data_IF_026423703602
#
_entry.id   IF_026423703602
#
_cell.length_a   1.000
_cell.length_b   1.000
_cell.length_c   1.000
_cell.angle_alpha   90.00
_cell.angle_beta   90.00
_cell.angle_gamma   90.00
#
_symmetry.space_group_name_H-M   'P 1'
#
loop_
_entity.id
_entity.type
_entity.pdbx_description
1 polymer ?
#
# COMPACT_ATOMS: atom_id res chain seq x y z
N UNK A 1 -17.40 3.41 5.48
CA UNK A 1 -17.59 3.90 3.28
C UNK A 1 -17.75 5.85 4.15
N UNK A 2 -16.22 6.72 3.90
CA UNK A 2 -16.33 7.54 4.31
C UNK A 2 -16.60 8.07 2.53
N UNK A 3 -17.81 8.91 2.76
CA UNK A 3 -17.98 9.27 1.41
C UNK A 3 -17.02 10.08 0.40
N UNK A 4 -17.41 9.90 -0.89
CA UNK A 4 -15.87 10.79 -1.59
C UNK A 4 -15.73 12.03 -1.59
N UNK A 5 -17.13 12.77 -0.97
CA UNK A 5 -17.45 13.95 -0.73
C UNK A 5 -16.09 14.61 0.29
N UNK A 6 -16.06 13.41 1.79
CA UNK A 6 -15.27 14.36 2.47
C UNK A 6 -13.38 13.99 2.28
N UNK A 7 -13.17 13.08 1.39
CA UNK A 7 -11.76 13.41 0.72
C UNK A 7 -11.68 14.32 -0.39
N UNK A 8 -12.40 14.79 -0.74
CA UNK A 8 -12.08 15.97 -1.94
C UNK A 8 -12.44 16.98 -0.79
N UNK A 9 -13.03 17.59 -0.16
CA UNK A 9 -13.46 18.49 1.00
C UNK A 9 -12.17 18.97 1.35
N UNK A 10 -11.86 17.59 1.83
CA UNK A 10 -9.85 17.16 3.07
C UNK A 10 -9.00 18.18 1.67
N UNK A 11 -9.28 17.25 0.55
CA UNK A 11 -8.05 18.23 -0.57
C UNK A 11 -8.13 18.95 -0.74
N UNK A 12 -9.02 20.02 -0.93
CA UNK A 12 -9.51 21.44 -1.41
C UNK A 12 -8.75 21.74 -0.37
N UNK A 13 -9.20 22.32 1.14
CA UNK A 13 -8.83 22.30 2.59
C UNK A 13 -7.11 22.49 2.59
N UNK A 14 -6.34 21.19 2.34
CA UNK A 14 -5.07 21.42 2.52
C UNK A 14 -4.19 22.47 1.69
N UNK A 15 -5.08 22.20 -0.04
CA UNK A 15 -4.56 23.05 -1.34
C UNK A 15 -4.84 24.85 -0.69
N UNK A 16 -6.22 24.76 -0.28
CA UNK A 16 -6.53 25.93 0.15
C UNK A 16 -5.19 26.82 0.97
N UNK A 17 -5.26 26.05 2.34
CA UNK A 17 -4.46 26.26 3.30
C UNK A 17 -2.43 27.19 2.73
N UNK A 18 -2.54 25.83 1.59
CA UNK A 18 -0.96 26.22 0.75
C UNK A 18 -1.31 27.18 0.01
N UNK A 19 -2.04 27.27 -0.52
CA UNK A 19 -2.07 28.97 -1.50
C UNK A 19 -2.35 30.24 -0.35
N UNK A 20 -2.62 30.08 0.25
CA UNK A 20 -2.63 31.07 1.46
C UNK A 20 -1.26 31.28 2.41
N UNK A 21 -0.33 30.17 2.60
CA UNK A 21 0.85 29.95 2.91
C UNK A 21 1.64 31.07 1.82
N UNK A 22 1.48 30.88 0.57
CA UNK A 22 1.69 31.64 -0.72
C UNK A 22 1.25 32.85 -0.65
N UNK A 23 0.69 32.95 0.31
CA UNK A 23 0.13 34.69 -0.11
C UNK A 23 -1.36 34.70 -0.77
N UNK A 24 -1.74 33.55 -1.57
CA UNK A 24 -2.86 34.05 -2.35
C UNK A 24 -4.57 33.31 -2.16
N UNK A 25 -5.00 34.82 -2.45
CA UNK A 25 -6.28 35.04 -2.23
C UNK A 25 -7.13 33.77 -3.74
N UNK A 26 -8.63 33.57 -2.88
CA UNK A 26 -8.72 31.95 -3.72
C UNK A 26 -9.09 32.64 -5.49
N UNK A 27 -9.37 33.79 -5.63
CA UNK A 27 -9.17 34.44 -7.00
C UNK A 27 -7.71 34.44 -7.40
N UNK A 28 -6.67 34.65 -6.96
CA UNK A 28 -5.71 34.51 -7.46
C UNK A 28 -5.12 32.86 -7.80
N UNK A 29 -5.47 32.26 -6.95
CA UNK A 29 -5.32 30.70 -6.98
C UNK A 29 -5.90 30.09 -7.99
N UNK A 30 -7.26 30.61 -8.11
CA UNK A 30 -7.73 30.11 -9.46
C UNK A 30 -6.89 30.50 -10.63
N UNK A 31 -6.77 31.95 -10.92
CA UNK A 31 -6.32 32.70 -11.94
C UNK A 31 -5.05 32.01 -12.28
N UNK A 32 -4.35 31.47 -11.01
CA UNK A 32 -3.00 30.44 -11.12
C UNK A 32 -3.06 28.90 -11.50
N UNK A 33 -4.37 28.58 -11.27
CA UNK A 33 -4.85 26.99 -12.11
C UNK A 33 -5.22 27.33 -13.17
N UNK A 34 -5.34 28.38 -14.00
CA UNK A 34 -6.04 28.17 -15.01
C UNK A 34 -7.45 28.26 -15.27
N UNK A 35 -8.20 28.43 -14.03
CA UNK A 35 -9.65 28.00 -13.85
C UNK A 35 -10.71 29.65 -13.45
N UNK A 36 -11.79 29.89 -13.71
CA UNK A 36 -13.03 30.62 -12.84
C UNK A 36 -12.85 30.45 -11.60
N UNK A 37 -12.95 31.64 -11.23
CA UNK A 37 -13.09 31.53 -9.45
C UNK A 37 -14.45 30.85 -9.02
N UNK A 38 -15.79 31.40 -10.11
CA UNK A 38 -16.59 30.59 -9.69
C UNK A 38 -16.63 29.23 -9.38
N UNK A 39 -15.73 28.58 -10.42
CA UNK A 39 -15.35 26.98 -10.68
C UNK A 39 -14.98 26.59 -9.12
N UNK A 40 -13.76 27.40 -8.72
CA UNK A 40 -13.54 26.73 -7.55
C UNK A 40 -14.85 26.77 -6.32
N UNK A 41 -15.06 28.20 -6.04
CA UNK A 41 -16.77 27.75 -5.23
C UNK A 41 -17.61 27.11 -5.38
N UNK A 42 -17.69 26.49 -6.53
CA UNK A 42 -18.61 25.31 -6.99
C UNK A 42 -17.86 24.03 -6.21
N UNK A 43 -16.91 23.86 -6.65
CA UNK A 43 -16.07 23.10 -6.30
C UNK A 43 -15.95 22.22 -4.60
N UNK A 44 -16.15 23.27 -4.37
CA UNK A 44 -16.04 23.55 -2.85
C UNK A 44 -17.57 23.18 -1.86
N UNK A 45 -18.74 22.91 -3.15
CA UNK A 45 -19.68 22.44 -2.65
C UNK A 45 -21.04 21.34 -3.23
N UNK A 46 -19.81 20.85 -4.30
CA UNK A 46 -19.94 19.97 -5.07
C UNK A 46 -19.34 18.49 -4.41
N UNK A 47 -20.42 17.42 -4.90
CA UNK A 47 -19.47 16.29 -4.59
C UNK A 47 -18.52 15.71 -5.50
N UNK A 48 -18.16 16.32 -6.61
CA UNK A 48 -17.29 15.49 -7.76
C UNK A 48 -16.78 16.78 -8.66
N UNK A 49 -15.18 16.52 -8.78
CA UNK A 49 -14.80 17.67 -9.34
C UNK A 49 -13.55 16.60 -10.48
N UNK A 50 -13.42 17.38 -11.53
CA UNK A 50 -12.39 16.38 -12.80
C UNK A 50 -11.15 16.20 -12.46
N UNK A 51 -10.66 15.50 -12.25
CA UNK A 51 -9.04 14.90 -11.90
C UNK A 51 -8.15 15.94 -12.56
N UNK A 52 -8.25 16.76 -13.65
CA UNK A 52 -7.46 17.64 -14.23
C UNK A 52 -7.78 19.19 -13.59
N UNK A 53 -8.78 19.34 -13.08
CA UNK A 53 -8.87 20.77 -12.48
C UNK A 53 -8.27 20.42 -10.98
N UNK A 54 -8.52 19.55 -10.21
CA UNK A 54 -8.12 19.20 -9.28
C UNK A 54 -6.46 19.46 -8.98
N UNK A 55 -5.79 18.56 -10.13
CA UNK A 55 -4.22 18.41 -10.93
C UNK A 55 -3.79 19.96 -11.04
N UNK A 56 -4.59 20.76 -11.18
CA UNK A 56 -4.47 22.49 -11.68
C UNK A 56 -4.08 23.07 -10.64
N UNK A 57 -4.95 22.94 -9.80
CA UNK A 57 -5.28 23.46 -8.50
C UNK A 57 -4.10 23.14 -7.50
N UNK A 58 -3.58 21.72 -7.32
CA UNK A 58 -2.28 21.39 -7.05
C UNK A 58 -0.82 21.75 -7.54
N UNK A 59 -0.93 21.92 -8.69
CA UNK A 59 0.32 22.48 -9.69
C UNK A 59 0.23 24.44 -9.05
N UNK A 60 -0.80 24.97 -9.14
CA UNK A 60 -0.88 26.21 -8.92
C UNK A 60 -0.25 26.77 -7.74
N UNK A 61 -0.16 26.03 -6.49
CA UNK A 61 0.46 25.98 -5.05
C UNK A 61 1.99 24.90 -5.11
N UNK A 62 2.19 24.56 -6.02
CA UNK A 62 3.70 23.71 -6.02
C UNK A 62 3.43 22.58 -5.40
N UNK A 63 2.10 21.65 -5.47
CA UNK A 63 1.90 20.40 -4.98
C UNK A 63 1.08 19.59 -6.48
N UNK A 64 1.82 18.17 -5.51
CA UNK A 64 1.01 17.42 -7.15
C UNK A 64 0.67 16.31 -6.42
N UNK A 65 -0.56 15.60 -7.54
CA UNK A 65 -1.58 14.67 -6.41
C UNK A 65 -0.87 13.49 -7.26
N UNK A 66 -0.70 12.35 -6.55
CA UNK A 66 -0.12 10.84 -6.63
C UNK A 66 -1.28 9.65 -6.05
N UNK A 67 -1.14 8.77 -7.01
CA UNK A 67 -1.73 7.36 -6.04
C UNK A 67 -0.71 7.11 -5.54
N UNK A 68 -1.38 6.81 -4.20
CA UNK A 68 -0.35 6.14 -3.25
C UNK A 68 -0.78 4.78 -2.54
N UNK A 69 -0.03 4.30 -2.68
CA UNK A 69 -0.27 2.54 -1.99
C UNK A 69 -0.96 2.83 -0.60
N UNK A 70 -2.65 3.10 -0.54
CA UNK A 70 -2.79 2.35 0.60
C UNK A 70 -1.96 1.12 1.80
N UNK A 71 -1.15 1.20 2.28
CA UNK A 71 -0.54 0.46 3.55
C UNK A 71 -1.69 -0.64 3.42
N UNK A 72 -1.51 -1.95 3.76
CA UNK A 72 -2.59 -3.13 3.57
C UNK A 72 -3.31 -2.67 5.06
N UNK A 73 -4.82 -2.54 5.29
CA UNK A 73 -5.21 -2.21 6.78
C UNK A 73 -4.46 -3.40 7.94
N UNK A 74 -4.57 -2.22 8.93
CA UNK A 74 -3.77 -3.27 9.99
C UNK A 74 -2.32 -3.63 9.55
N UNK A 75 -1.50 -2.68 9.20
CA UNK A 75 -0.31 -2.57 9.34
C UNK A 75 0.74 -1.64 10.55
N UNK A 76 1.78 -2.40 10.65
CA UNK A 76 2.59 -1.00 11.65
C UNK A 76 3.04 -0.25 11.41
N UNK A 77 2.97 0.89 12.33
CA UNK A 77 3.87 2.42 11.58
C UNK A 77 4.43 2.95 10.87
N UNK A 78 5.55 1.73 9.97
CA UNK A 78 6.17 1.97 9.56
C UNK A 78 5.96 0.89 8.18
N UNK A 79 4.79 0.90 8.34
CA UNK A 79 3.91 0.16 7.17
C UNK A 79 4.76 -1.54 6.34
N UNK A 80 5.55 -1.80 7.32
CA UNK A 80 6.66 -3.01 6.85
C UNK A 80 5.64 -4.31 7.69
N UNK A 81 5.33 -4.76 8.81
CA UNK A 81 4.49 -5.59 9.16
C UNK A 81 3.21 -5.28 9.10
N UNK A 82 2.56 -6.32 9.30
CA UNK A 82 0.77 -6.56 9.67
C UNK A 82 1.02 -6.04 11.27
N UNK A 83 0.33 -5.59 11.37
CA UNK A 83 -0.43 -5.02 13.14
C UNK A 83 -0.49 -6.33 14.03
N UNK A 84 -1.03 -6.99 13.69
CA UNK A 84 -1.69 -8.22 13.99
C UNK A 84 -1.35 -9.40 13.33
N UNK A 85 -0.77 -10.51 13.63
CA UNK A 85 -0.99 -11.81 13.14
C UNK A 85 -1.81 -12.85 13.43
N UNK A 86 -3.14 -12.80 13.88
CA UNK A 86 -4.54 -13.87 13.95
C UNK A 86 -3.98 -14.74 13.08
N UNK A 87 -5.01 -16.04 13.70
CA UNK A 87 -5.05 -17.43 13.48
C UNK A 87 -5.79 -17.08 12.18
N UNK A 88 -6.66 -16.41 11.93
CA UNK A 88 -7.39 -16.12 10.20
C UNK A 88 -6.55 -15.76 9.62
N UNK A 89 -5.73 -14.81 9.67
CA UNK A 89 -4.72 -14.18 9.00
C UNK A 89 -3.95 -15.21 8.70
N UNK A 90 -2.83 -15.91 9.27
CA UNK A 90 -2.22 -16.96 9.13
C UNK A 90 -2.56 -18.58 8.83
N UNK A 91 -3.81 -18.37 8.34
CA UNK A 91 -4.51 -19.32 7.72
C UNK A 91 -4.79 -19.37 5.98
N UNK A 92 -4.86 -18.04 5.86
CA UNK A 92 -5.13 -17.32 4.37
C UNK A 92 -3.32 -17.07 4.03
N UNK A 93 -2.29 -16.96 4.55
CA UNK A 93 -1.32 -17.18 4.41
C UNK A 93 -0.73 -18.31 3.95
N UNK A 94 -1.47 -19.30 4.85
CA UNK A 94 -0.91 -20.82 4.47
C UNK A 94 -1.25 -21.15 2.98
N UNK A 95 -2.93 -20.57 2.77
CA UNK A 95 -3.56 -20.88 1.74
C UNK A 95 -3.09 -20.16 0.71
N UNK A 96 -2.26 -19.12 0.51
CA UNK A 96 -1.98 -18.88 -0.48
C UNK A 96 -0.17 -19.00 -0.70
N UNK A 97 0.29 -19.32 0.28
CA UNK A 97 1.57 -20.17 -0.14
C UNK A 97 1.52 -21.49 -0.50
N UNK A 98 0.45 -22.34 -0.28
CA UNK A 98 0.21 -23.34 -0.81
C UNK A 98 -0.63 -23.77 -2.40
N UNK A 99 -1.29 -22.86 -2.40
CA UNK A 99 -1.72 -22.82 -3.62
C UNK A 99 -0.39 -22.13 -4.99
N UNK A 100 0.74 -21.92 -4.48
CA UNK A 100 1.63 -22.11 -5.63
C UNK A 100 1.91 -20.97 -6.85
N UNK A 101 1.15 -20.07 -6.43
CA UNK A 101 0.56 -18.39 -7.29
C UNK A 101 1.73 -17.85 -6.13
N UNK A 102 2.48 -16.94 -8.00
CA UNK A 102 3.88 -15.92 -7.98
C UNK A 102 2.97 -14.53 -8.32
N UNK A 103 1.71 -14.19 -8.01
CA UNK A 103 1.73 -13.01 -9.03
C UNK A 103 1.96 -11.86 -7.94
N UNK A 104 2.62 -11.14 -8.34
CA UNK A 104 2.86 -9.79 -6.98
C UNK A 104 2.16 -9.22 -6.23
N UNK A 105 0.74 -8.86 -7.43
CA UNK A 105 -0.42 -8.22 -6.83
C UNK A 105 -1.46 -9.08 -6.36
N UNK A 106 -1.32 -10.20 -5.96
CA UNK A 106 -2.38 -11.02 -5.32
C UNK A 106 -1.64 -11.34 -3.99
N UNK A 107 0.14 -11.23 -3.72
CA UNK A 107 0.69 -10.83 -2.57
C UNK A 107 0.61 -10.01 -1.94
N UNK A 108 0.57 -8.84 -3.03
CA UNK A 108 0.77 -7.67 -2.26
C UNK A 108 -0.85 -7.38 -1.86
N UNK A 109 -2.05 -7.75 -1.93
CA UNK A 109 -3.10 -7.66 -1.67
C UNK A 109 -3.27 -8.30 -0.34
N UNK A 110 -2.34 -9.80 -0.11
CA UNK A 110 -2.46 -10.52 0.95
C UNK A 110 -1.69 -9.67 2.14
N UNK A 111 -0.82 -8.66 2.13
CA UNK A 111 -0.49 -7.88 3.49
C UNK A 111 0.37 -7.10 3.17
N UNK A 112 1.91 -6.16 3.72
CA UNK A 112 2.71 -5.32 3.71
C UNK A 112 3.72 -5.65 2.87
N UNK A 113 3.51 -5.01 1.53
CA UNK A 113 4.91 -5.39 0.61
C UNK A 113 6.04 -6.54 1.22
N UNK A 114 6.40 -5.50 2.12
CA UNK A 114 8.11 -5.79 2.89
C UNK A 114 7.75 -7.10 3.49
N UNK A 115 6.52 -7.31 4.12
CA UNK A 115 6.59 -8.67 5.05
C UNK A 115 6.11 -9.62 3.46
N UNK A 116 5.25 -9.49 2.78
CA UNK A 116 4.90 -10.68 1.62
C UNK A 116 6.78 -10.91 1.39
N UNK A 117 6.99 -9.76 1.06
CA UNK A 117 8.67 -10.16 0.37
C UNK A 117 9.65 -10.88 0.73
N UNK A 118 9.39 -10.80 2.07
CA UNK A 118 10.60 -11.82 3.49
C UNK A 118 9.44 -12.78 3.37
N UNK A 119 8.48 -13.15 3.04
CA UNK A 119 7.63 -14.32 3.43
C UNK A 119 8.46 -15.25 2.30
N UNK A 120 8.39 -14.38 1.03
CA UNK A 120 8.89 -15.44 -0.45
C UNK A 120 10.33 -15.86 -0.16
N UNK A 121 10.97 -15.07 0.50
CA UNK A 121 12.72 -15.49 0.65
C UNK A 121 12.50 -16.73 1.64
N UNK A 122 11.65 -16.70 2.94
CA UNK A 122 12.36 -17.51 3.37
C UNK A 122 11.23 -19.13 2.91
N UNK A 123 10.19 -18.67 2.11
CA UNK A 123 9.80 -20.20 0.85
C UNK A 123 10.85 -20.40 0.36
N UNK A 124 11.66 -19.76 -0.63
CA UNK A 124 12.85 -20.01 -1.00
C UNK A 124 14.07 -20.28 -0.38
N UNK A 125 13.95 -20.42 0.73
CA UNK A 125 14.77 -20.68 1.61
C UNK A 125 14.56 -22.31 2.31
N UNK A 126 13.23 -22.37 2.01
CA UNK A 126 12.88 -23.90 2.76
C UNK A 126 12.70 -24.76 1.38
N UNK A 127 12.35 -24.48 0.29
CA UNK A 127 12.01 -25.24 -0.86
C UNK A 127 12.52 -25.12 -1.62
N UNK A 128 13.17 -25.56 -2.29
CA UNK A 128 14.46 -25.71 -3.95
C UNK A 128 13.68 -25.89 -4.87
N UNK A 129 12.25 -26.47 -5.00
CA UNK A 129 11.95 -26.44 -6.29
C UNK A 129 11.81 -24.78 -7.43
N UNK A 130 11.40 -23.88 -6.09
CA UNK A 130 10.66 -23.06 -6.83
C UNK A 130 11.54 -21.81 -6.17
N UNK A 131 12.48 -21.74 -5.54
CA UNK A 131 13.63 -20.68 -4.84
C UNK A 131 13.96 -19.57 -6.04
N UNK A 132 14.10 -19.98 -7.56
CA UNK A 132 14.48 -18.31 -8.16
C UNK A 132 13.12 -17.89 -8.59
N UNK A 133 12.07 -18.38 -8.54
CA UNK A 133 11.15 -17.84 -9.01
C UNK A 133 10.45 -16.68 -7.67
N UNK A 134 10.53 -17.50 -6.42
CA UNK A 134 10.49 -16.61 -4.98
C UNK A 134 11.39 -16.18 -4.92
N UNK A 135 12.51 -15.71 -4.92
CA UNK A 135 13.52 -14.77 -5.16
C UNK A 135 12.69 -13.75 -5.75
N UNK A 136 12.69 -14.04 -7.34
CA UNK A 136 12.01 -12.84 -8.02
C UNK A 136 10.80 -11.78 -7.66
N UNK A 137 9.91 -12.92 -7.19
CA UNK A 137 8.75 -12.57 -6.58
C UNK A 137 9.58 -11.37 -5.37
N UNK A 138 10.08 -11.66 -4.34
CA UNK A 138 10.42 -11.03 -3.58
C UNK A 138 11.08 -9.64 -3.79
N UNK A 139 11.49 -9.56 -5.07
CA UNK A 139 11.96 -8.28 -5.15
C UNK A 139 11.24 -7.38 -5.97
N UNK A 140 10.11 -8.04 -6.85
CA UNK A 140 9.33 -6.93 -7.53
C UNK A 140 8.22 -6.89 -6.26
N UNK A 141 8.37 -7.34 -5.28
CA UNK A 141 7.42 -6.87 -3.85
C UNK A 141 7.97 -5.52 -3.13
N UNK A 142 9.60 -6.08 -3.27
CA UNK A 142 10.32 -5.24 -2.69
C UNK A 142 11.49 -5.34 -2.80
N UNK A 143 12.36 -4.05 -3.61
CA UNK A 143 13.35 -4.07 -3.99
C UNK A 143 14.38 -4.45 -2.90
N UNK A 144 15.70 -5.43 -3.34
CA UNK A 144 16.79 -5.88 -2.22
C UNK A 144 15.91 -6.24 -1.30
N UNK A 145 14.55 -7.10 -0.97
CA UNK A 145 14.53 -7.90 0.08
C UNK A 145 15.53 -9.44 -0.10
N UNK A 146 15.68 -9.92 -1.02
CA UNK A 146 16.44 -11.07 -1.58
C UNK A 146 17.94 -10.91 -1.05
N UNK A 147 18.53 -9.20 -0.28
CA UNK A 147 19.68 -9.03 0.40
C UNK A 147 19.39 -10.43 1.67
N UNK A 148 20.66 -10.95 2.24
CA UNK A 148 20.57 -11.63 2.90
C UNK A 148 20.58 -10.69 4.49
N UNK A 149 21.19 -9.42 4.25
CA UNK A 149 21.20 -8.82 5.40
C UNK A 149 19.62 -7.76 5.66
N UNK A 150 18.78 -7.94 4.40
CA UNK A 150 17.68 -7.18 4.67
C UNK A 150 16.71 -8.37 5.54
N UNK A 151 17.01 -9.49 4.78
CA UNK A 151 15.90 -10.92 5.26
C UNK A 151 16.65 -11.02 6.67
N UNK A 152 17.63 -11.25 6.57
CA UNK A 152 18.38 -10.97 8.96
C UNK A 152 16.93 -9.97 9.73
N UNK A 153 16.78 -8.56 9.05
CA UNK A 153 16.45 -8.02 9.70
C UNK A 153 14.89 -8.11 9.63
N UNK A 154 14.33 -8.90 8.59
CA UNK A 154 13.03 -9.02 8.31
C UNK A 154 12.60 -10.23 9.29
N UNK A 155 13.46 -11.31 9.55
CA UNK A 155 13.49 -12.16 10.65
C UNK A 155 13.12 -11.42 12.49
N UNK A 156 13.95 -10.95 12.45
CA UNK A 156 14.11 -10.14 13.62
C UNK A 156 12.80 -9.08 14.21
N UNK A 157 12.04 -9.18 13.34
CA UNK A 157 10.62 -7.84 13.34
C UNK A 157 9.50 -8.78 13.12
N UNK A 158 9.43 -9.87 12.50
CA UNK A 158 8.57 -10.13 11.57
C UNK A 158 7.36 -11.02 12.76
N UNK A 159 6.40 -10.62 12.89
CA UNK A 159 5.22 -11.41 13.57
C UNK A 159 5.34 -13.11 13.10
N UNK A 160 5.71 -13.27 11.97
CA UNK A 160 5.21 -14.90 11.67
C UNK A 160 6.56 -15.45 12.74
N UNK A 161 6.44 -16.46 12.65
CA UNK A 161 7.73 -17.66 13.25
C UNK A 161 7.48 -18.36 12.38
N UNK A 162 9.26 -18.91 11.85
CA UNK A 162 9.49 -19.81 10.13
C UNK A 162 9.47 -21.24 11.23
N UNK A 163 9.71 -21.38 12.27
CA UNK A 163 9.91 -22.68 13.34
C UNK A 163 8.54 -23.32 13.18
N UNK A 164 7.26 -22.44 13.18
CA UNK A 164 5.96 -22.92 13.47
C UNK A 164 5.12 -22.81 12.15
N UNK A 165 5.54 -22.05 11.28
CA UNK A 165 5.03 -21.89 9.92
C UNK A 165 5.12 -22.95 8.61
N UNK A 166 6.34 -23.07 8.41
CA UNK A 166 6.67 -24.08 7.87
C UNK A 166 6.49 -25.53 8.24
N UNK A 167 6.29 -26.08 8.98
CA UNK A 167 5.62 -27.44 9.24
C UNK A 167 4.45 -27.12 9.00
N UNK A 168 2.72 -26.02 9.43
CA UNK A 168 1.96 -25.98 9.23
C UNK A 168 1.57 -26.14 7.49
N UNK A 169 2.86 -25.37 6.66
CA UNK A 169 2.83 -25.45 5.41
C UNK A 169 2.79 -26.71 4.52
N UNK A 170 3.66 -27.80 5.02
CA UNK A 170 3.78 -29.10 4.90
C UNK A 170 3.29 -30.05 5.51
N UNK A 171 2.30 -29.79 6.07
CA UNK A 171 1.36 -30.76 6.82
C UNK A 171 0.28 -31.14 5.99
N UNK A 172 -0.14 -32.18 5.87
CA UNK A 172 -0.89 -32.53 4.42
C UNK A 172 -2.07 -32.10 5.10
N UNK A 173 -2.87 -31.41 4.04
CA UNK A 173 -4.07 -30.50 4.41
C UNK A 173 -5.13 -31.27 4.21
N UNK A 174 -5.75 -31.60 5.94
CA UNK A 174 -7.12 -32.71 6.02
C UNK A 174 -8.05 -31.79 5.15
N UNK A 175 -8.80 -32.24 4.21
CA UNK A 175 -9.53 -32.01 3.09
C UNK A 175 -10.23 -32.09 4.62
N UNK A 176 -11.20 -30.91 4.70
CA UNK A 176 -12.72 -31.01 5.41
C UNK A 176 -13.60 -30.98 3.99
N UNK A 177 -14.34 -32.21 4.36
CA UNK A 177 -14.71 -32.61 3.04
C UNK A 177 -16.03 -31.87 3.15
#
# INVERSE_FOLDING_TARGET
>A
MSKSTEALGRALGDLTHRARLLGLNDTQWAARAGIRKETLSRLRRREGCDFETLQSLARAVGASLGVLEQAAPDSTADGHFPARLDRAYEDRLLELCASGDLNPERWASAGPRFFMAGLAVMLASARRSDRRALLALAERLHAGASDAAVFDRWLKRSPLRPARFLPLLDAPRAHAA
#
